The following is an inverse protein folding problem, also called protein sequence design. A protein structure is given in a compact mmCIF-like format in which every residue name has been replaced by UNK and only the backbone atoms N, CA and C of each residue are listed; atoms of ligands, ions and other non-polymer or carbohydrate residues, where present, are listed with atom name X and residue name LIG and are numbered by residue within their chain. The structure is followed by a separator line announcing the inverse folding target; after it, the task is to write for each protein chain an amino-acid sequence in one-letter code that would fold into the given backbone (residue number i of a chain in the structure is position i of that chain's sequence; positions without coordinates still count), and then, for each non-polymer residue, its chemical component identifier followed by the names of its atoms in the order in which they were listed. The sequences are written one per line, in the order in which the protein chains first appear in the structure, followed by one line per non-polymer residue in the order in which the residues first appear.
data_IF_290854336568
#
_entry.id   IF_290854336568
#
_cell.length_a   1.000
_cell.length_b   1.000
_cell.length_c   1.000
_cell.angle_alpha   90.00
_cell.angle_beta   90.00
_cell.angle_gamma   90.00
#
_symmetry.space_group_name_H-M   'P 1'
#
loop_
_entity.id
_entity.type
_entity.pdbx_description
1 polymer ?
#
# COMPACT_ATOMS: atom_id res chain seq x y z
N UNK A 1 15.72 16.50 10.52
CA UNK A 1 16.35 17.73 9.94
C UNK A 1 15.50 17.73 8.39
N UNK A 2 15.38 18.87 7.81
CA UNK A 2 14.86 19.06 6.37
C UNK A 2 15.99 19.66 5.61
N UNK A 3 14.93 19.38 4.41
CA UNK A 3 15.64 19.80 3.22
C UNK A 3 16.59 21.27 3.44
N UNK A 4 16.17 22.15 4.23
CA UNK A 4 16.98 23.77 3.61
C UNK A 4 17.72 23.68 5.08
N UNK A 5 17.88 23.00 6.12
CA UNK A 5 18.64 22.75 7.23
C UNK A 5 19.82 21.73 6.70
N UNK A 6 19.94 21.13 5.81
CA UNK A 6 20.78 20.03 5.05
C UNK A 6 21.61 21.02 4.19
N UNK A 7 21.09 21.70 3.36
CA UNK A 7 21.60 22.43 2.52
C UNK A 7 22.50 23.65 3.23
N UNK A 8 21.76 24.26 4.26
CA UNK A 8 22.48 25.45 4.92
C UNK A 8 23.70 24.72 5.52
N UNK A 9 23.30 23.84 6.04
CA UNK A 9 25.00 23.13 6.57
C UNK A 9 26.46 22.95 5.41
N UNK A 10 25.33 22.30 4.04
CA UNK A 10 26.47 21.98 3.30
C UNK A 10 27.12 23.08 2.58
N UNK A 11 26.38 24.21 2.43
CA UNK A 11 26.85 25.71 2.45
C UNK A 11 27.76 26.45 3.21
N UNK A 12 27.69 26.22 4.19
CA UNK A 12 28.65 26.70 5.44
C UNK A 12 29.93 25.72 5.21
N UNK A 13 29.59 24.31 4.85
CA UNK A 13 30.98 23.86 5.56
C UNK A 13 31.44 23.60 4.02
N UNK A 14 30.97 24.04 3.17
CA UNK A 14 31.33 24.43 1.43
C UNK A 14 32.83 25.66 1.65
N UNK A 15 32.15 26.33 2.60
CA UNK A 15 33.03 27.88 2.52
C UNK A 15 32.64 28.88 1.50
N UNK A 16 31.81 28.31 0.27
CA UNK A 16 31.59 28.82 -0.77
C UNK A 16 30.27 30.58 -0.21
N UNK A 17 30.80 31.24 -1.01
CA UNK A 17 29.40 32.51 -1.20
C UNK A 17 28.45 31.95 -1.71
N UNK A 18 27.27 32.66 -1.57
CA UNK A 18 26.31 32.15 -2.85
C UNK A 18 26.14 32.82 -4.20
N UNK A 19 26.95 33.74 -3.97
CA UNK A 19 27.34 33.96 -5.67
C UNK A 19 28.45 32.98 -5.97
N UNK A 20 29.43 32.68 -5.56
CA UNK A 20 30.08 31.60 -6.09
C UNK A 20 29.20 29.87 -6.26
N UNK A 21 28.48 30.07 -5.55
CA UNK A 21 27.90 28.69 -5.86
C UNK A 21 26.90 28.90 -6.99
N UNK A 22 26.22 30.01 -7.29
CA UNK A 22 25.94 30.66 -8.73
C UNK A 22 26.48 30.14 -9.74
N UNK A 23 27.25 30.78 -10.04
CA UNK A 23 28.70 30.80 -11.20
C UNK A 23 28.74 29.32 -11.36
N UNK A 24 29.37 28.51 -10.32
CA UNK A 24 29.48 27.03 -10.55
C UNK A 24 28.74 26.25 -11.08
N UNK A 25 27.12 26.57 -10.31
CA UNK A 25 26.27 25.83 -11.35
C UNK A 25 25.95 26.51 -12.28
N UNK A 26 26.31 27.25 -13.15
CA UNK A 26 26.14 28.33 -14.33
C UNK A 26 26.96 27.86 -15.10
N UNK A 27 28.05 27.42 -14.22
CA UNK A 27 29.45 26.03 -15.56
C UNK A 27 28.83 24.86 -15.59
N UNK A 28 28.04 24.34 -14.82
CA UNK A 28 27.15 22.98 -15.03
C UNK A 28 26.40 23.16 -15.78
N UNK A 29 25.71 24.47 -16.71
CA UNK A 29 24.89 24.70 -17.42
C UNK A 29 23.37 24.47 -16.68
N UNK A 30 23.51 24.33 -15.31
CA UNK A 30 22.39 25.04 -14.16
C UNK A 30 22.01 26.43 -13.92
N UNK A 31 21.16 27.23 -14.70
CA UNK A 31 21.01 29.04 -14.11
C UNK A 31 20.12 28.82 -13.12
N UNK A 32 21.07 29.58 -11.88
CA UNK A 32 20.77 29.31 -10.92
C UNK A 32 20.96 30.60 -10.10
N UNK A 33 19.90 31.71 -9.81
CA UNK A 33 20.15 33.28 -9.16
C UNK A 33 20.42 33.00 -7.32
N UNK A 34 21.65 34.22 -7.00
CA UNK A 34 21.70 33.75 -5.48
C UNK A 34 19.91 34.27 -4.67
N UNK A 35 19.49 35.06 -5.25
CA UNK A 35 17.97 34.99 -4.66
C UNK A 35 17.61 33.76 -4.53
N UNK A 36 17.78 32.85 -5.52
CA UNK A 36 16.67 31.90 -5.47
C UNK A 36 17.22 30.72 -4.78
N UNK A 37 18.71 30.82 -4.61
CA UNK A 37 19.38 30.07 -2.99
C UNK A 37 19.05 30.09 -2.06
N UNK A 38 19.09 31.69 -1.57
CA UNK A 38 18.67 32.31 -0.63
C UNK A 38 17.44 31.61 0.13
N UNK A 39 16.50 31.86 -0.80
CA UNK A 39 15.00 31.80 -0.71
C UNK A 39 15.04 29.64 -0.36
N UNK A 40 16.15 28.89 -1.09
CA UNK A 40 16.09 27.62 -0.98
C UNK A 40 16.45 27.15 0.64
N UNK A 41 17.68 28.04 0.84
CA UNK A 41 18.21 27.86 2.37
C UNK A 41 16.98 27.51 3.47
N UNK A 42 16.61 28.64 3.66
CA UNK A 42 15.80 29.42 4.47
C UNK A 42 14.52 29.07 4.63
N UNK A 43 14.20 28.15 3.73
CA UNK A 43 12.82 26.90 3.74
C UNK A 43 11.84 27.84 2.61
N UNK A 44 11.90 29.06 2.40
CA UNK A 44 10.93 29.82 1.52
C UNK A 44 10.23 29.56 0.63
N UNK A 45 10.99 28.32 -0.45
CA UNK A 45 10.36 27.79 -1.72
C UNK A 45 10.69 26.09 -1.46
N UNK A 46 10.21 25.43 -2.40
CA UNK A 46 9.68 24.41 -2.04
C UNK A 46 11.51 23.80 -2.59
N UNK A 47 11.53 22.28 -2.04
CA UNK A 47 12.95 21.96 -3.13
C UNK A 47 12.83 21.22 -4.01
N UNK A 48 13.86 22.24 -5.04
CA UNK A 48 13.67 22.20 -6.66
C UNK A 48 13.86 20.63 -7.02
N UNK A 49 13.79 21.04 -8.76
CA UNK A 49 13.96 19.86 -9.18
C UNK A 49 15.14 18.86 -8.70
N UNK A 50 15.10 17.82 -9.29
CA UNK A 50 16.37 16.57 -8.69
C UNK A 50 17.35 17.09 -9.44
N UNK A 51 18.15 17.59 -10.53
CA UNK A 51 18.87 18.14 -11.65
C UNK A 51 19.76 19.28 -10.37
N UNK A 52 18.56 20.09 -10.07
CA UNK A 52 19.48 21.30 -9.27
C UNK A 52 19.64 21.16 -8.23
N UNK A 53 19.15 20.29 -7.29
CA UNK A 53 19.27 18.79 -6.12
C UNK A 53 20.32 18.68 -6.38
N UNK A 54 20.62 17.68 -6.75
CA UNK A 54 21.94 17.13 -7.66
C UNK A 54 23.00 17.91 -7.80
N UNK A 55 22.95 19.24 -8.93
CA UNK A 55 24.16 19.91 -8.61
C UNK A 55 24.63 20.99 -7.62
N UNK A 56 23.47 21.76 -6.96
CA UNK A 56 23.78 21.76 -5.43
C UNK A 56 24.38 21.00 -4.41
N UNK A 57 24.31 19.65 -3.94
CA UNK A 57 24.94 18.67 -3.25
C UNK A 57 26.71 18.35 -4.07
N UNK A 58 26.68 18.30 -5.17
CA UNK A 58 28.22 18.22 -5.80
C UNK A 58 29.03 19.63 -5.78
N UNK A 59 28.45 21.01 -6.48
CA UNK A 59 28.93 21.92 -6.03
C UNK A 59 29.11 22.67 -4.52
N UNK A 60 28.57 22.17 -3.26
CA UNK A 60 28.71 22.40 -2.42
C UNK A 60 29.49 20.96 -1.36
N UNK A 61 30.06 20.18 -2.67
CA UNK A 61 30.78 19.05 -1.63
C UNK A 61 29.95 18.03 -0.65
N UNK A 62 28.53 18.39 -0.61
CA UNK A 62 27.75 17.43 0.25
C UNK A 62 27.27 16.08 -0.35
N UNK A 63 26.71 15.33 0.40
CA UNK A 63 26.36 14.04 -0.23
C UNK A 63 24.70 13.95 -1.22
N UNK A 64 24.99 13.80 -1.73
CA UNK A 64 23.65 13.85 -3.08
C UNK A 64 22.98 13.21 -2.96
N UNK A 65 22.68 11.82 -2.42
CA UNK A 65 21.55 10.88 -1.25
C UNK A 65 20.53 11.25 -0.34
N UNK A 66 21.45 12.25 0.50
CA UNK A 66 20.62 12.55 1.50
C UNK A 66 20.10 13.74 1.48
N UNK A 67 20.62 14.63 0.38
CA UNK A 67 19.67 15.58 0.16
C UNK A 67 18.42 15.69 -0.69
N UNK A 68 18.40 14.83 -1.95
CA UNK A 68 17.42 14.21 -2.70
C UNK A 68 16.40 13.51 -2.09
N UNK A 69 16.66 12.64 -1.03
CA UNK A 69 16.20 11.84 -0.15
C UNK A 69 14.87 12.84 0.39
N UNK A 70 15.79 14.10 1.16
CA UNK A 70 15.14 15.56 2.06
C UNK A 70 14.31 16.18 0.64
N UNK A 71 14.49 16.41 -0.37
CA UNK A 71 13.45 17.29 -1.39
C UNK A 71 12.54 16.01 -1.58
N UNK A 72 12.32 15.00 -1.84
CA UNK A 72 11.12 14.10 -1.75
C UNK A 72 10.35 14.38 -0.77
N UNK A 73 10.81 14.26 0.35
CA UNK A 73 9.97 14.35 1.49
C UNK A 73 9.12 15.43 1.54
N UNK A 74 10.22 16.25 1.69
CA UNK A 74 9.86 17.80 2.03
C UNK A 74 8.82 18.50 0.87
N UNK A 75 9.16 17.96 -0.54
CA UNK A 75 8.37 18.62 -1.68
C UNK A 75 6.95 18.17 -1.80
N UNK A 76 6.75 17.11 -1.05
CA UNK A 76 5.03 16.62 -0.74
C UNK A 76 4.50 17.85 -0.24
N UNK A 77 3.53 18.25 -0.63
CA UNK A 77 2.62 18.93 0.09
C UNK A 77 1.98 18.17 1.40
N UNK A 78 1.16 18.84 2.38
CA UNK A 78 0.83 18.03 3.51
C UNK A 78 -0.78 17.72 2.68
N UNK A 79 -1.21 18.64 2.03
CA UNK A 79 -2.08 18.00 1.61
C UNK A 79 -2.41 16.57 0.39
N UNK A 80 -0.61 16.28 -0.13
CA UNK A 80 -1.02 15.58 -1.22
C UNK A 80 -0.49 14.05 -0.32
N UNK A 81 0.20 14.31 1.23
CA UNK A 81 0.79 13.32 1.63
C UNK A 81 -0.39 12.57 2.30
N UNK A 82 -1.52 13.93 3.04
CA UNK A 82 -2.58 12.91 3.27
C UNK A 82 -3.94 12.66 2.27
N UNK A 83 -3.63 13.27 1.24
CA UNK A 83 -4.59 12.22 -0.16
C UNK A 83 -3.92 10.75 -0.26
N UNK A 84 -2.55 10.89 -0.06
CA UNK A 84 -1.77 9.35 -0.51
C UNK A 84 -2.22 8.51 0.69
N UNK A 85 -1.98 9.27 2.10
CA UNK A 85 -2.15 7.98 3.50
C UNK A 85 -4.13 7.54 3.41
N UNK A 86 -5.44 8.59 2.78
CA UNK A 86 -6.75 7.96 2.95
C UNK A 86 -6.23 6.99 1.95
N UNK A 87 -5.96 7.00 0.77
CA UNK A 87 -6.08 6.70 -0.56
C UNK A 87 -5.21 4.72 0.14
N UNK A 88 -3.97 5.20 0.56
CA UNK A 88 -3.41 3.72 1.08
C UNK A 88 -3.79 2.94 2.11
N UNK A 89 -5.06 3.76 2.70
CA UNK A 89 -5.53 3.27 3.94
C UNK A 89 -6.98 2.56 3.56
N UNK A 90 -7.46 2.60 2.14
CA UNK A 90 -8.79 2.49 1.80
C UNK A 90 -8.59 1.08 0.86
N UNK A 91 -7.31 1.27 0.03
CA UNK A 91 -6.53 0.15 -0.52
C UNK A 91 -6.46 -1.31 0.74
N UNK A 92 -5.64 -0.69 1.71
CA UNK A 92 -5.45 -1.41 2.94
C UNK A 92 -6.94 -2.35 3.20
N UNK A 93 -7.95 -1.73 3.52
CA UNK A 93 -8.96 -2.30 3.58
C UNK A 93 -9.85 -2.92 2.97
N UNK A 94 -10.21 -2.41 1.26
CA UNK A 94 -10.54 -3.44 0.41
C UNK A 94 -9.41 -4.45 0.39
N UNK A 95 -8.10 -4.77 0.51
CA UNK A 95 -7.29 -5.96 0.40
C UNK A 95 -7.94 -6.91 1.53
N UNK A 96 -7.90 -6.32 3.04
CA UNK A 96 -8.44 -6.96 4.33
C UNK A 96 -9.67 -7.69 3.80
N UNK A 97 -11.04 -6.67 3.28
CA UNK A 97 -12.18 -7.10 3.48
C UNK A 97 -12.18 -8.73 2.02
N UNK A 98 -11.27 -8.43 1.09
CA UNK A 98 -11.04 -9.75 -0.11
C UNK A 98 -9.83 -11.16 0.42
N UNK A 99 -9.42 -10.81 1.20
CA UNK A 99 -8.93 -11.72 2.16
C UNK A 99 -10.03 -12.65 2.98
N UNK A 100 -11.07 -12.22 3.74
CA UNK A 100 -12.03 -12.22 4.65
C UNK A 100 -12.93 -13.20 3.96
N UNK A 101 -13.38 -12.39 2.87
CA UNK A 101 -14.47 -12.91 1.57
C UNK A 101 -13.69 -14.36 1.19
N UNK A 102 -12.43 -14.56 0.85
CA UNK A 102 -11.90 -15.78 0.05
C UNK A 102 -11.61 -16.59 1.29
N UNK A 103 -11.70 -16.59 2.70
CA UNK A 103 -11.77 -17.78 3.86
C UNK A 103 -13.07 -18.11 4.04
N UNK A 104 -13.74 -17.46 3.72
CA UNK A 104 -14.95 -17.42 4.39
C UNK A 104 -15.94 -18.47 3.35
N UNK A 105 -15.17 -18.41 1.76
CA UNK A 105 -15.69 -19.00 0.66
C UNK A 105 -15.16 -20.53 0.63
N UNK A 106 -13.66 -20.65 1.14
CA UNK A 106 -13.05 -21.91 1.38
C UNK A 106 -13.88 -22.17 2.63
N UNK A 107 -14.27 -21.73 3.10
CA UNK A 107 -15.14 -22.52 4.47
C UNK A 107 -16.19 -23.04 4.09
N UNK A 108 -17.23 -22.50 2.55
CA UNK A 108 -18.43 -22.95 2.82
C UNK A 108 -18.24 -24.04 1.96
N UNK A 109 -17.18 -23.64 0.62
CA UNK A 109 -17.34 -25.17 -0.24
C UNK A 109 -16.55 -26.78 0.65
N UNK A 110 -16.10 -26.32 2.06
CA UNK A 110 -15.72 -27.39 2.57
C UNK A 110 -16.89 -28.00 3.51
N UNK A 111 -18.08 -27.30 3.75
CA UNK A 111 -19.01 -27.47 4.66
C UNK A 111 -20.11 -28.31 3.76
N UNK A 112 -20.07 -27.45 2.76
CA UNK A 112 -21.04 -28.16 1.31
C UNK A 112 -20.41 -29.53 1.08
N UNK A 113 -19.49 -29.70 0.59
CA UNK A 113 -18.75 -31.09 0.69
C UNK A 113 -19.04 -31.96 1.69
N UNK A 114 -18.43 -31.77 3.05
CA UNK A 114 -19.23 -32.76 4.29
C UNK A 114 -20.59 -32.82 4.13
N UNK A 115 -21.75 -31.84 3.79
CA UNK A 115 -23.10 -31.92 4.08
C UNK A 115 -23.45 -32.80 2.83
N UNK A 116 -22.79 -33.03 1.70
CA UNK A 116 -23.05 -33.96 0.80
C UNK A 116 -23.05 -35.12 0.95
N UNK A 117 -21.31 -35.31 1.44
CA UNK A 117 -20.85 -36.59 2.15
C UNK A 117 -21.66 -37.69 3.30
N UNK A 118 -22.51 -36.48 3.84
CA UNK A 118 -23.44 -36.62 5.23
C UNK A 118 -24.29 -36.59 4.42
N UNK A 119 -25.18 -36.50 4.11
CA UNK A 119 -26.60 -36.59 3.37
C UNK A 119 -26.89 -38.20 2.39
N UNK A 120 -25.22 -38.44 1.59
CA UNK A 120 -24.95 -39.50 1.11
C UNK A 120 -24.94 -40.77 2.21
N UNK A 121 -24.10 -40.55 3.33
CA UNK A 121 -24.15 -41.67 4.12
C UNK A 121 -25.51 -42.03 5.09
N UNK A 122 -26.32 -40.91 4.77
CA UNK A 122 -27.67 -41.06 5.79
C UNK A 122 -28.83 -41.86 4.60
N UNK A 123 -28.49 -41.67 3.21
CA UNK A 123 -29.55 -42.03 2.52
C UNK A 123 -28.84 -43.72 2.16
N UNK A 124 -27.16 -43.83 2.13
CA UNK A 124 -26.81 -45.27 2.24
C UNK A 124 -27.05 -46.34 3.10
N UNK A 125 -27.20 -45.55 4.62
CA UNK A 125 -27.45 -46.41 5.68
C UNK A 125 -29.10 -47.01 5.74
N UNK A 126 -29.90 -45.81 5.27
CA UNK A 126 -31.71 -46.18 5.39
C UNK A 126 -31.57 -47.25 4.22
N UNK A 127 -30.96 -47.30 3.15
CA UNK A 127 -30.98 -49.16 2.28
C UNK A 127 -30.99 -50.04 2.75
N UNK A 128 -30.32 -50.19 3.87
CA UNK A 128 -30.37 -51.31 4.56
C UNK A 128 -31.26 -51.68 5.80
N UNK A 129 -32.16 -50.52 5.54
CA UNK A 129 -33.76 -50.33 6.96
C UNK A 129 -34.39 -51.47 5.89
N UNK A 130 -35.37 -51.90 7.55
CA UNK A 130 -36.71 -52.75 6.88
C UNK A 130 -37.67 -51.16 6.31
N UNK A 131 -38.65 -51.61 5.26
CA UNK A 131 -39.53 -50.61 4.89
C UNK A 131 -40.24 -49.44 5.61
N UNK A 132 -40.27 -50.48 6.52
CA UNK A 132 -41.28 -49.35 8.16
C UNK A 132 -40.58 -48.47 8.34
N UNK A 133 -39.26 -48.61 9.05
CA UNK A 133 -38.16 -47.86 8.93
C UNK A 133 -37.46 -46.61 8.56
N UNK A 134 -37.83 -47.10 7.16
CA UNK A 134 -37.00 -46.14 5.98
C UNK A 134 -37.69 -44.97 5.94
N UNK A 135 -39.26 -44.88 5.89
CA UNK A 135 -40.10 -44.11 6.09
C UNK A 135 -39.89 -42.88 6.35
N UNK A 136 -40.01 -43.01 8.13
CA UNK A 136 -39.09 -42.22 8.85
C UNK A 136 -37.80 -41.07 8.55
N UNK A 137 -36.85 -42.06 8.48
CA UNK A 137 -35.85 -41.51 7.63
C UNK A 137 -35.60 -40.63 6.75
N UNK A 138 -36.93 -40.74 5.89
CA UNK A 138 -36.61 -40.28 4.56
C UNK A 138 -37.50 -38.48 5.04
N UNK A 139 -38.84 -38.82 5.67
CA UNK A 139 -39.42 -37.67 6.36
C UNK A 139 -38.70 -37.00 6.71
N UNK A 140 -37.58 -37.16 7.69
CA UNK A 140 -36.76 -36.16 8.43
C UNK A 140 -35.62 -35.80 7.78
N UNK A 141 -35.13 -36.87 6.50
CA UNK A 141 -34.56 -36.37 5.44
C UNK A 141 -34.75 -34.58 5.19
N UNK A 142 -35.91 -35.19 4.46
CA UNK A 142 -36.50 -34.10 3.67
C UNK A 142 -36.85 -33.01 4.57
N UNK A 143 -36.97 -32.59 5.89
CA UNK A 143 -37.10 -31.93 7.26
C UNK A 143 -36.13 -30.92 7.22
N UNK A 144 -35.15 -31.69 7.14
CA UNK A 144 -33.62 -31.22 7.65
C UNK A 144 -33.23 -30.74 7.01
N UNK A 145 -33.16 -31.35 5.01
CA UNK A 145 -32.36 -30.93 4.11
C UNK A 145 -33.17 -29.83 3.35
N UNK A 146 -34.74 -29.53 2.92
CA UNK A 146 -35.74 -29.39 2.66
C UNK A 146 -35.66 -30.16 0.84
N UNK A 147 -34.70 -31.13 0.92
CA UNK A 147 -35.00 -32.05 -0.25
C UNK A 147 -35.48 -33.44 -0.36
N UNK A 148 -36.46 -33.78 -1.21
CA UNK A 148 -36.71 -35.13 -1.23
C UNK A 148 -35.52 -35.75 -1.94
N UNK A 149 -35.67 -37.07 -0.77
CA UNK A 149 -34.50 -38.11 -0.65
C UNK A 149 -34.63 -39.16 -2.12
N UNK A 150 -33.75 -38.82 -3.54
CA UNK A 150 -33.36 -39.43 -4.53
C UNK A 150 -33.79 -40.60 -4.43
N UNK A 151 -34.76 -41.52 -4.39
CA UNK A 151 -35.12 -42.71 -4.31
C UNK A 151 -33.73 -43.13 -5.66
N UNK A 152 -32.85 -43.68 -5.30
CA UNK A 152 -32.00 -44.33 -5.69
C UNK A 152 -32.42 -46.08 -6.05
#
# INVERSE_FOLDING_TARGET
MIYHELLNEYIKKSGLSLRQISEQMKNRGVKIDKSYISKLQNGVVNPPSLVITLALADVTGGEPEKLVQLAQSDGISSQFLTEMLSVSEDLMKKSLDQKWLLEKMSKLEMLEKENKELKSMVLWSARRLHKTYKGYIYDDYEKVTGEKPERL
#
